data_IF_829580780658
#
_entry.id   IF_829580780658
#
_cell.length_a   1.000
_cell.length_b   1.000
_cell.length_c   1.000
_cell.angle_alpha   90.00
_cell.angle_beta   90.00
_cell.angle_gamma   90.00
#
_symmetry.space_group_name_H-M   'P 1'
#
loop_
_entity.id
_entity.type
_entity.pdbx_description
1 polymer ?
#
# COMPACT_ATOMS: atom_id res chain seq x y z
N UNK A 1 -6.48 11.22 -26.39
CA UNK A 1 -6.84 11.42 -24.92
C UNK A 1 -5.44 10.91 -24.37
N UNK A 2 -4.83 12.11 -23.93
CA UNK A 2 -3.99 11.93 -22.76
C UNK A 2 -4.25 11.60 -21.39
N UNK A 3 -3.79 10.28 -20.94
CA UNK A 3 -4.55 10.23 -19.37
C UNK A 3 -3.76 10.95 -18.57
N UNK A 4 -4.73 11.53 -17.87
CA UNK A 4 -4.88 12.64 -16.92
C UNK A 4 -3.77 11.64 -15.77
N UNK A 5 -2.04 11.94 -15.69
CA UNK A 5 -1.14 11.75 -14.84
C UNK A 5 -1.54 12.37 -13.38
N UNK A 6 -2.55 11.92 -12.42
CA UNK A 6 -2.96 12.39 -10.91
C UNK A 6 -1.52 12.70 -10.01
N UNK A 7 -1.36 13.72 -10.00
CA UNK A 7 -0.14 13.90 -8.58
C UNK A 7 -0.04 13.33 -7.56
N UNK A 8 1.43 12.74 -7.15
CA UNK A 8 0.95 12.38 -5.86
C UNK A 8 0.27 13.21 -4.70
N UNK A 9 0.10 14.68 -4.47
CA UNK A 9 -0.27 15.31 -3.88
C UNK A 9 -2.05 15.36 -4.05
N UNK A 10 -2.36 14.95 -5.50
CA UNK A 10 -3.84 14.26 -5.28
C UNK A 10 -4.26 13.59 -4.88
N UNK A 11 -3.90 12.05 -4.85
CA UNK A 11 -3.56 10.93 -4.57
C UNK A 11 -3.48 11.32 -2.51
N UNK A 12 -2.41 11.97 -2.19
CA UNK A 12 -2.18 12.24 -0.49
C UNK A 12 -3.08 12.80 -0.06
N UNK A 13 -3.84 14.12 -0.71
CA UNK A 13 -5.26 14.33 -0.35
C UNK A 13 -6.96 13.75 -0.62
N UNK A 14 -6.41 12.83 -1.83
CA UNK A 14 -7.60 11.84 -1.62
C UNK A 14 -8.28 11.39 -0.78
N UNK A 15 -9.42 10.71 -0.63
CA UNK A 15 -10.15 9.74 0.19
C UNK A 15 -9.15 8.24 0.06
N UNK A 16 -9.43 7.85 1.15
CA UNK A 16 -8.73 6.45 1.44
C UNK A 16 -9.98 5.40 2.00
N UNK A 17 -9.87 4.49 1.86
CA UNK A 17 -10.77 3.20 2.12
C UNK A 17 -9.63 2.53 3.08
N UNK A 18 -10.57 2.16 4.34
CA UNK A 18 -9.78 1.40 5.21
C UNK A 18 -10.16 0.05 4.67
N UNK A 19 -8.95 -0.70 5.18
CA UNK A 19 -9.03 -2.60 5.05
C UNK A 19 -9.87 -2.74 6.24
N UNK A 20 -11.27 -2.62 6.98
CA UNK A 20 -11.02 -2.88 8.18
C UNK A 20 -11.16 -4.47 8.19
N UNK A 21 -11.33 -5.58 7.40
CA UNK A 21 -11.23 -6.98 8.23
C UNK A 21 -10.27 -7.59 7.11
N UNK A 22 -9.15 -8.47 8.00
CA UNK A 22 -8.02 -9.12 7.15
C UNK A 22 -8.06 -9.40 5.74
N UNK A 23 -9.43 -10.26 5.47
CA UNK A 23 -9.28 -10.55 3.84
C UNK A 23 -9.44 -9.50 3.68
N UNK A 24 -9.66 -8.22 3.15
CA UNK A 24 -9.44 -7.15 2.69
C UNK A 24 -8.21 -6.79 2.53
N UNK A 25 -7.33 -6.62 3.63
CA UNK A 25 -5.73 -6.68 3.41
C UNK A 25 -5.40 -8.18 2.42
N UNK A 26 -5.93 -9.13 2.94
CA UNK A 26 -5.17 -10.10 1.74
C UNK A 26 -5.16 -9.82 0.50
N UNK A 27 -6.56 -9.20 0.05
CA UNK A 27 -6.82 -8.71 -1.31
C UNK A 27 -6.20 -7.72 -2.04
N UNK A 28 -5.79 -6.92 -1.00
CA UNK A 28 -5.40 -5.55 -1.08
C UNK A 28 -3.55 -6.17 -1.66
N UNK A 29 -2.86 -6.61 -1.01
CA UNK A 29 -1.77 -7.35 -1.04
C UNK A 29 -1.76 -8.13 -2.20
N UNK A 30 -2.55 -8.86 -2.71
CA UNK A 30 -2.82 -10.03 -4.61
C UNK A 30 -2.57 -8.71 -5.24
N UNK A 31 -3.38 -7.59 -5.35
CA UNK A 31 -3.85 -6.65 -6.16
C UNK A 31 -2.31 -5.84 -6.33
N UNK A 32 -1.72 -5.85 -4.99
CA UNK A 32 -0.05 -4.75 -5.15
C UNK A 32 1.05 -5.98 -5.73
N UNK A 33 0.55 -7.08 -5.56
CA UNK A 33 1.61 -7.85 -5.76
C UNK A 33 1.66 -8.51 -7.43
N UNK A 34 0.78 -8.50 -7.79
CA UNK A 34 0.24 -8.39 -9.45
C UNK A 34 0.73 -7.37 -10.42
N UNK A 35 0.79 -6.33 -9.66
CA UNK A 35 0.98 -4.73 -10.42
C UNK A 35 2.65 -4.08 -9.15
N UNK A 36 3.30 -5.18 -8.83
CA UNK A 36 4.35 -5.05 -8.48
C UNK A 36 5.72 -3.55 -8.56
N UNK A 37 5.85 -3.22 -10.67
CA UNK A 37 6.62 -2.04 -10.42
C UNK A 37 6.05 -0.56 -10.13
N UNK A 38 7.09 0.40 -9.97
CA UNK A 38 6.81 1.48 -9.58
C UNK A 38 6.41 2.11 -8.36
N UNK A 39 6.28 0.88 -7.18
CA UNK A 39 5.87 1.49 -5.55
C UNK A 39 7.31 2.21 -5.26
N UNK A 40 7.00 2.98 -4.73
CA UNK A 40 7.71 3.63 -3.53
C UNK A 40 7.80 3.14 -1.89
N UNK A 41 7.99 3.13 -1.19
CA UNK A 41 8.47 2.53 0.23
C UNK A 41 8.66 3.89 1.33
N UNK A 42 8.21 4.03 1.89
CA UNK A 42 8.59 5.35 3.52
C UNK A 42 8.00 5.12 4.40
N UNK A 43 9.00 5.28 5.30
CA UNK A 43 8.83 5.20 6.91
C UNK A 43 8.77 6.54 7.48
N UNK A 44 7.83 6.67 7.97
CA UNK A 44 7.73 7.86 8.65
C UNK A 44 9.28 8.32 9.79
N UNK A 45 9.21 9.56 9.06
CA UNK A 45 10.90 9.97 9.76
C UNK A 45 12.18 9.83 9.03
N UNK A 46 12.35 8.77 8.36
CA UNK A 46 13.03 8.44 7.20
C UNK A 46 13.09 9.20 6.26
N UNK A 47 14.60 9.20 5.20
CA UNK A 47 14.46 9.89 4.36
C UNK A 47 13.62 9.38 2.89
N UNK A 48 13.37 10.66 2.30
CA UNK A 48 11.90 10.12 1.26
C UNK A 48 13.21 9.27 0.06
N UNK A 49 12.23 8.48 -0.49
CA UNK A 49 12.77 7.65 -1.48
C UNK A 49 12.59 8.41 -2.77
N UNK A 50 14.17 8.45 -3.42
CA UNK A 50 14.33 8.73 -4.61
C UNK A 50 14.02 8.14 -6.40
N UNK A 51 13.49 6.98 -5.50
CA UNK A 51 13.43 5.80 -6.68
C UNK A 51 12.53 4.80 -6.29
N UNK A 52 11.43 4.39 -7.30
CA UNK A 52 11.04 3.36 -6.72
C UNK A 52 11.47 1.72 -6.51
N UNK A 53 11.28 1.00 -5.95
CA UNK A 53 11.81 0.11 -5.43
C UNK A 53 11.30 -1.66 -6.49
N UNK A 54 11.91 -2.48 -6.34
CA UNK A 54 12.31 -3.22 -7.76
C UNK A 54 11.32 -4.62 -7.25
N UNK A 55 10.46 -4.74 -8.26
CA UNK A 55 9.31 -5.79 -7.72
C UNK A 55 9.53 -6.66 -7.15
N UNK A 56 10.50 -7.69 -6.56
CA UNK A 56 10.60 -8.90 -5.74
C UNK A 56 11.21 -7.91 -4.90
N UNK A 57 11.78 -6.67 -4.20
CA UNK A 57 11.38 -6.04 -2.95
C UNK A 57 10.58 -5.79 -2.59
N UNK A 58 9.43 -5.22 -3.57
CA UNK A 58 8.38 -5.22 -2.87
C UNK A 58 7.70 -6.06 -2.30
N UNK A 59 7.47 -7.35 -2.93
CA UNK A 59 7.23 -8.81 -2.37
C UNK A 59 7.33 -9.04 -1.08
N UNK A 60 8.90 -8.98 -1.11
CA UNK A 60 9.52 -9.53 0.10
C UNK A 60 8.87 -8.30 1.09
N UNK A 61 8.92 -7.12 1.18
CA UNK A 61 8.71 -6.17 1.84
C UNK A 61 7.03 -6.65 2.63
N UNK A 62 6.28 -6.37 1.32
CA UNK A 62 4.91 -6.42 1.68
C UNK A 62 4.61 -8.29 2.30
N UNK A 63 5.15 -9.11 2.51
CA UNK A 63 5.06 -9.98 3.60
C UNK A 63 6.45 -9.73 5.04
N UNK A 64 7.05 -9.34 4.89
CA UNK A 64 7.34 -9.14 6.29
C UNK A 64 6.40 -7.85 7.04
N UNK A 65 6.02 -7.11 6.11
CA UNK A 65 5.04 -6.39 6.49
C UNK A 65 3.62 -6.59 6.67
N UNK A 66 3.03 -7.68 6.33
CA UNK A 66 1.82 -8.19 6.71
C UNK A 66 2.04 -9.33 8.17
N UNK A 67 3.33 -9.78 8.08
CA UNK A 67 3.68 -10.92 9.20
C UNK A 67 3.49 -9.09 10.48
N UNK A 68 4.02 -8.29 10.29
CA UNK A 68 4.47 -7.42 11.65
C UNK A 68 2.86 -7.01 12.32
N UNK A 69 2.49 -6.43 10.87
CA UNK A 69 0.71 -5.71 11.37
C UNK A 69 -0.49 -6.62 12.19
N UNK A 70 0.03 -8.05 11.52
CA UNK A 70 -0.90 -9.18 12.07
C UNK A 70 -0.21 -9.53 13.40
N UNK A 71 1.14 -9.50 13.86
CA UNK A 71 1.92 -9.71 15.26
C UNK A 71 1.21 -8.26 16.19
N UNK A 72 1.58 -7.24 15.63
CA UNK A 72 1.36 -6.07 16.20
C UNK A 72 -0.02 -5.65 16.62
N UNK A 73 -0.97 -5.64 15.62
CA UNK A 73 -2.69 -5.63 16.07
C UNK A 73 -3.07 -6.90 16.51
N UNK A 74 -3.27 -6.80 18.08
CA UNK A 74 -4.31 -7.61 18.52
C UNK A 74 -5.86 -7.55 18.44
N UNK A 75 -6.06 -7.54 17.40
CA UNK A 75 -7.35 -7.44 17.40
C UNK A 75 -8.41 -8.38 16.12
N UNK A 76 -9.30 -8.96 16.08
CA UNK A 76 -10.04 -9.94 15.34
C UNK A 76 -10.28 -9.51 13.66
N UNK A 77 -9.61 -7.87 13.73
CA UNK A 77 -9.90 -6.83 12.35
C UNK A 77 -8.48 -6.42 11.73
N UNK A 78 -8.67 -5.75 10.32
CA UNK A 78 -7.46 -5.11 10.42
C UNK A 78 -7.42 -3.32 10.67
N UNK A 79 -7.73 -2.93 9.96
CA UNK A 79 -8.63 -1.72 10.48
C UNK A 79 -7.50 -0.29 10.68
N UNK A 80 -6.59 -0.57 10.00
CA UNK A 80 -4.82 0.43 10.32
C UNK A 80 -4.78 0.59 8.97
N UNK A 81 -5.04 0.03 7.97
CA UNK A 81 -4.37 -0.25 6.75
C UNK A 81 -5.42 0.65 5.62
N UNK A 82 -4.48 1.58 5.00
CA UNK A 82 -5.57 2.34 3.86
C UNK A 82 -5.21 2.18 2.80
N UNK A 83 -6.01 2.21 1.68
CA UNK A 83 -5.60 2.50 0.19
C UNK A 83 -6.49 3.37 -0.46
N UNK A 84 -5.70 4.22 -1.33
CA UNK A 84 -7.18 5.30 -2.23
C UNK A 84 -7.75 4.37 -3.04
N UNK A 85 -7.30 3.31 -3.94
CA UNK A 85 -8.51 2.43 -4.47
C UNK A 85 -8.02 1.11 -3.58
N UNK A 86 -9.09 -0.13 -4.12
CA UNK A 86 -9.23 -1.44 -3.34
C UNK A 86 -8.60 -2.36 -4.58
N UNK A 87 -8.94 -1.88 -5.89
CA UNK A 87 -8.91 -3.29 -6.41
C UNK A 87 -7.65 -2.44 -7.30
N UNK A 88 -7.24 -1.14 -7.21
CA UNK A 88 -5.85 -0.87 -8.10
C UNK A 88 -5.42 0.58 -7.56
N UNK A 89 -5.10 -0.07 -6.44
CA UNK A 89 -4.63 1.03 -5.63
C UNK A 89 -2.99 1.58 -6.44
N UNK A 90 -3.18 2.83 -5.73
CA UNK A 90 -1.57 3.74 -6.06
C UNK A 90 -1.09 4.46 -5.06
N UNK A 91 -1.59 4.64 -4.20
CA UNK A 91 -1.22 4.93 -2.66
C UNK A 91 -1.97 3.85 -1.52
N UNK A 92 -1.01 3.28 -0.65
CA UNK A 92 -1.56 2.65 0.79
C UNK A 92 -0.83 3.27 1.78
N UNK A 93 -1.67 3.62 3.34
CA UNK A 93 -1.01 4.62 4.27
C UNK A 93 -1.52 3.60 5.32
#
# INVERSE_FOLDING_TARGET
MNPTTTSFQQHYKGSFTNMLRWHQLDKLWENVKVQANGWYIYFVGETLPSAPVEATALVQFIQEIDKLLRSEHDYDYCGIVYADDKENPSMIK
#
